data_IF_884704385341
#
_entry.id   IF_884704385341
#
_cell.length_a   1.000
_cell.length_b   1.000
_cell.length_c   1.000
_cell.angle_alpha   90.00
_cell.angle_beta   90.00
_cell.angle_gamma   90.00
#
_symmetry.space_group_name_H-M   'P 1'
#
loop_
_entity.id
_entity.type
_entity.pdbx_description
1 polymer ?
#
# COMPACT_ATOMS: atom_id res chain seq x y z
N UNK A 1 24.71 11.51 -36.03
CA UNK A 1 25.50 9.73 -35.66
C UNK A 1 24.76 9.32 -34.51
N UNK A 2 23.32 8.55 -34.41
CA UNK A 2 22.61 8.19 -33.15
C UNK A 2 23.25 7.13 -32.17
N UNK A 3 22.82 7.03 -31.11
CA UNK A 3 21.98 5.65 -30.63
C UNK A 3 21.77 6.01 -29.37
N UNK A 4 20.50 5.89 -29.36
CA UNK A 4 19.19 5.74 -28.62
C UNK A 4 19.58 4.01 -27.42
N UNK A 5 19.60 4.23 -26.49
CA UNK A 5 19.35 2.98 -25.34
C UNK A 5 18.04 3.02 -24.92
N UNK A 6 17.43 2.18 -25.53
CA UNK A 6 16.05 1.58 -24.70
C UNK A 6 16.06 1.05 -23.31
N UNK A 7 15.59 2.05 -22.42
CA UNK A 7 15.14 1.35 -20.98
C UNK A 7 13.83 -0.07 -21.72
N UNK A 8 14.23 -0.88 -21.16
CA UNK A 8 13.11 -2.21 -21.80
C UNK A 8 12.26 -1.92 -20.45
N UNK A 9 10.83 -1.23 -21.08
CA UNK A 9 9.52 -1.67 -20.44
C UNK A 9 9.33 -3.04 -20.24
N UNK A 10 9.24 -3.64 -18.87
CA UNK A 10 8.51 -4.23 -18.52
C UNK A 10 6.97 -4.19 -18.73
N UNK A 11 7.23 -5.68 -19.64
CA UNK A 11 5.63 -5.53 -20.00
C UNK A 11 4.94 -6.72 -18.93
N UNK A 12 3.73 -5.97 -18.73
CA UNK A 12 3.07 -6.15 -17.95
C UNK A 12 1.96 -7.10 -18.74
N UNK A 13 1.75 -8.50 -18.14
CA UNK A 13 0.99 -9.79 -18.34
C UNK A 13 -0.37 -9.07 -17.81
N UNK A 14 -0.84 -8.33 -18.77
CA UNK A 14 -2.51 -8.15 -19.11
C UNK A 14 -3.21 -9.73 -18.32
N UNK A 15 -2.96 -10.47 -17.44
CA UNK A 15 -4.34 -10.95 -17.08
C UNK A 15 -5.67 -10.83 -16.84
N UNK A 16 -6.38 -11.29 -17.50
CA UNK A 16 -7.71 -10.41 -17.64
C UNK A 16 -8.29 -10.65 -15.62
N UNK A 17 -7.66 -10.64 -14.77
CA UNK A 17 -8.43 -10.82 -13.65
C UNK A 17 -9.27 -9.36 -13.37
N UNK A 18 -10.33 -10.13 -13.11
CA UNK A 18 -11.73 -9.29 -13.05
C UNK A 18 -11.46 -7.89 -12.33
N UNK A 19 -11.46 -6.80 -12.81
CA UNK A 19 -10.76 -5.35 -12.49
C UNK A 19 -11.52 -4.98 -11.23
N UNK A 20 -10.44 -5.65 -9.35
CA UNK A 20 -10.90 -5.03 -8.56
C UNK A 20 -10.96 -3.60 -8.56
N UNK A 21 -12.05 -2.74 -8.60
CA UNK A 21 -11.51 -1.41 -8.39
C UNK A 21 -10.57 -1.29 -7.31
N UNK A 22 -9.53 -0.42 -7.58
CA UNK A 22 -8.82 0.60 -6.84
C UNK A 22 -10.11 0.63 -4.86
N UNK A 23 -9.51 0.72 -4.32
CA UNK A 23 -10.20 0.95 -2.86
C UNK A 23 -10.48 2.73 -2.93
N UNK A 24 -11.59 2.88 -2.63
CA UNK A 24 -11.65 4.54 -2.51
C UNK A 24 -10.85 5.47 -1.65
N UNK A 25 -10.25 6.16 -1.56
CA UNK A 25 -9.37 6.87 -0.71
C UNK A 25 -9.64 6.72 0.37
N UNK A 26 -8.63 6.70 1.08
CA UNK A 26 -8.56 6.61 3.15
C UNK A 26 -9.19 7.80 3.08
N UNK A 27 -10.11 7.63 4.18
CA UNK A 27 -10.31 8.40 4.82
C UNK A 27 -9.96 9.04 6.08
N UNK A 28 -8.51 9.15 6.34
CA UNK A 28 -7.58 9.87 7.30
C UNK A 28 -8.39 9.07 8.46
N UNK A 29 -9.19 8.20 9.01
CA UNK A 29 -10.38 7.71 9.98
C UNK A 29 -9.45 6.56 10.30
N UNK A 30 -9.19 6.87 11.98
CA UNK A 30 -8.90 5.14 12.64
C UNK A 30 -9.71 4.36 12.57
N UNK A 31 -10.87 4.83 12.40
CA UNK A 31 -12.36 3.63 12.37
C UNK A 31 -12.35 3.25 11.02
N UNK A 32 -11.98 3.89 10.21
CA UNK A 32 -11.95 3.05 8.83
C UNK A 32 -10.97 2.59 8.41
N UNK A 33 -9.69 2.02 8.67
CA UNK A 33 -8.30 1.46 8.41
C UNK A 33 -8.49 0.41 8.57
N UNK A 34 -9.19 -0.21 9.22
CA UNK A 34 -9.17 -2.13 9.10
C UNK A 34 -9.90 -2.15 8.26
N UNK A 35 -11.01 -2.00 7.62
CA UNK A 35 -11.61 -1.95 6.85
C UNK A 35 -11.07 -1.78 5.34
N UNK A 36 -10.40 -0.53 5.13
CA UNK A 36 -9.63 0.48 3.72
C UNK A 36 -8.29 -0.82 3.76
N UNK A 37 -7.25 -1.01 4.97
CA UNK A 37 -6.71 -2.05 4.88
C UNK A 37 -6.41 -3.42 4.45
N UNK A 38 -7.98 -4.15 4.42
CA UNK A 38 -8.09 -5.39 4.00
C UNK A 38 -8.64 -5.14 2.67
N UNK A 39 -9.22 -3.89 2.22
CA UNK A 39 -9.58 -3.86 1.08
C UNK A 39 -8.05 -3.75 0.01
N UNK A 40 -7.19 -2.74 0.41
CA UNK A 40 -5.61 -2.28 -0.19
C UNK A 40 -5.09 -3.70 -0.24
N UNK A 41 -5.05 -4.52 1.12
CA UNK A 41 -4.15 -5.84 0.59
C UNK A 41 -4.79 -6.99 -0.59
N UNK A 42 -6.24 -6.42 -0.78
CA UNK A 42 -6.95 -7.66 -1.72
C UNK A 42 -6.34 -7.53 -3.16
N UNK A 43 -6.34 -5.69 -3.13
CA UNK A 43 -6.06 -4.84 -4.53
C UNK A 43 -4.55 -5.79 -4.66
N UNK A 44 -3.77 -5.16 -3.48
CA UNK A 44 -2.40 -5.49 -3.84
C UNK A 44 -1.94 -6.97 -4.49
N UNK A 45 -2.60 -7.90 -3.95
CA UNK A 45 -2.10 -9.65 -4.25
C UNK A 45 -3.24 -9.26 -5.51
N UNK A 46 -4.31 -9.15 -6.07
CA UNK A 46 -5.00 -9.26 -7.27
C UNK A 46 -4.06 -8.59 -8.48
N UNK A 47 -3.88 -7.32 -8.13
CA UNK A 47 -3.02 -6.32 -8.98
C UNK A 47 -1.65 -7.05 -9.30
N UNK A 48 -1.21 -7.94 -8.31
CA UNK A 48 0.26 -8.08 -8.23
C UNK A 48 1.62 -7.18 -8.07
N UNK A 49 0.48 -6.35 -7.02
CA UNK A 49 1.72 -5.50 -6.05
C UNK A 49 2.37 -6.01 -5.55
N UNK A 50 2.28 -6.81 -5.05
CA UNK A 50 3.13 -7.76 -3.40
C UNK A 50 4.16 -8.46 -4.24
N UNK A 51 4.52 -8.33 -6.06
CA UNK A 51 5.40 -9.03 -6.54
C UNK A 51 6.55 -7.88 -7.47
N UNK A 52 5.43 -6.96 -6.84
CA UNK A 52 7.32 -5.63 -7.52
C UNK A 52 8.09 -5.37 -6.28
N UNK A 53 9.15 -4.55 -6.55
CA UNK A 53 10.10 -4.16 -5.63
C UNK A 53 9.10 -3.25 -4.43
N UNK A 54 10.01 -3.98 -2.99
CA UNK A 54 9.64 -3.15 -2.01
C UNK A 54 9.20 -1.85 -1.84
N UNK A 55 10.12 -0.95 -2.58
CA UNK A 55 9.78 0.26 -2.74
C UNK A 55 8.45 0.95 -3.56
N UNK A 56 8.48 0.20 -4.51
CA UNK A 56 7.03 0.79 -5.38
C UNK A 56 6.30 0.30 -4.33
N UNK A 57 6.39 -1.00 -4.12
CA UNK A 57 5.00 -1.59 -3.18
C UNK A 57 4.45 0.03 -1.98
N UNK A 58 5.76 0.23 -1.23
CA UNK A 58 5.54 1.42 -0.86
C UNK A 58 5.21 2.74 -1.23
N UNK A 59 5.27 3.26 -2.57
CA UNK A 59 4.91 3.88 -3.10
C UNK A 59 3.46 3.95 -3.42
N UNK A 60 3.11 2.72 -4.37
CA UNK A 60 1.40 2.45 -4.36
C UNK A 60 0.94 2.56 -2.85
N UNK A 61 1.41 2.09 -1.73
CA UNK A 61 0.44 2.45 -0.64
C UNK A 61 0.49 3.89 0.14
N UNK A 62 0.99 4.50 -0.12
CA UNK A 62 1.39 5.86 0.12
C UNK A 62 0.75 6.82 -0.97
N UNK A 63 0.33 6.25 -2.05
CA UNK A 63 -0.66 6.88 -3.27
C UNK A 63 -2.28 6.41 -3.35
N UNK A 64 -2.08 5.37 -2.44
CA UNK A 64 -3.36 4.89 -2.32
C UNK A 64 -4.22 5.30 -1.16
N UNK A 65 -3.63 5.91 0.08
CA UNK A 65 -4.06 6.25 1.18
C UNK A 65 -4.45 8.18 0.83
N UNK A 66 -3.63 8.17 -0.18
CA UNK A 66 -3.91 9.79 -0.48
C UNK A 66 -2.01 10.80 -0.34
N UNK A 67 -1.62 11.29 -1.33
CA UNK A 67 0.05 11.41 -1.00
C UNK A 67 -0.21 12.30 -0.24
N UNK A 68 -0.70 13.72 -0.13
CA UNK A 68 -0.19 14.80 0.67
C UNK A 68 -0.34 14.44 2.29
N UNK A 69 -1.01 13.89 2.90
CA UNK A 69 -1.47 13.36 4.12
C UNK A 69 -0.51 12.19 4.40
N UNK A 70 -0.56 11.36 3.64
CA UNK A 70 0.32 9.75 3.53
C UNK A 70 1.65 10.45 3.65
N UNK A 71 2.14 11.29 3.24
CA UNK A 71 4.01 11.03 3.09
C UNK A 71 3.63 12.05 4.14
N UNK A 72 3.38 12.88 5.13
CA UNK A 72 3.53 13.50 6.09
C UNK A 72 3.42 12.68 7.57
N UNK A 73 2.90 11.98 7.42
CA UNK A 73 2.48 10.66 8.52
C UNK A 73 4.29 9.47 7.95
N UNK A 74 4.57 9.61 7.03
CA UNK A 74 5.33 8.50 6.65
C UNK A 74 6.75 9.67 7.08
N UNK A 75 6.62 10.75 6.93
CA UNK A 75 7.87 11.46 7.50
C UNK A 75 7.97 11.71 9.38
N UNK A 76 6.67 11.80 9.70
CA UNK A 76 6.40 11.53 11.26
C UNK A 76 6.90 10.59 11.75
N UNK A 77 7.09 8.84 10.94
CA UNK A 77 8.27 7.94 11.65
C UNK A 77 9.14 8.01 11.80
N UNK A 78 10.21 8.45 10.81
CA UNK A 78 11.21 9.06 11.15
C UNK A 78 12.19 7.54 11.10
N UNK A 79 11.45 7.21 9.84
CA UNK A 79 12.64 5.82 9.37
C UNK A 79 13.61 6.25 8.78
N UNK A 80 14.94 5.65 8.80
CA UNK A 80 15.85 5.41 7.87
C UNK A 80 15.48 5.13 6.40
N UNK A 81 16.17 5.69 5.42
CA UNK A 81 16.21 5.56 4.07
C UNK A 81 16.04 4.05 3.56
N UNK A 82 16.56 3.43 4.13
CA UNK A 82 16.25 1.44 3.67
C UNK A 82 14.93 0.64 4.99
N UNK A 83 14.70 1.77 5.99
CA UNK A 83 13.52 1.07 6.21
C UNK A 83 11.88 1.81 6.05
N UNK A 84 12.51 2.71 5.18
CA UNK A 84 11.11 3.56 4.45
C UNK A 84 11.02 2.99 3.23
N UNK A 85 11.67 2.17 2.46
CA UNK A 85 11.70 1.48 1.53
C UNK A 85 11.30 -0.24 1.39
N UNK A 86 11.31 -0.30 2.70
CA UNK A 86 10.35 -1.59 3.52
C UNK A 86 9.10 -1.69 3.60
N UNK A 87 8.45 -2.51 2.61
CA UNK A 87 6.68 -2.33 2.90
C UNK A 87 6.34 -2.82 4.09
N UNK A 88 7.14 -4.21 4.44
CA UNK A 88 7.32 -4.61 5.88
C UNK A 88 7.08 -3.63 7.19
N UNK A 89 7.85 -2.59 7.36
CA UNK A 89 8.48 -1.91 7.96
C UNK A 89 7.27 -0.63 7.92
N UNK A 90 7.05 -0.12 6.60
CA UNK A 90 6.31 1.25 6.45
C UNK A 90 4.62 0.60 7.02
N UNK A 91 4.15 -0.55 6.26
CA UNK A 91 3.07 -0.72 6.85
C UNK A 91 2.66 -1.16 8.41
N UNK A 92 3.45 -1.95 8.65
CA UNK A 92 3.45 -1.79 10.78
C UNK A 92 3.33 -0.87 11.16
N UNK A 93 3.98 0.49 10.89
CA UNK A 93 4.17 1.77 11.50
C UNK A 93 2.26 2.33 11.28
N UNK A 94 2.24 2.15 9.53
CA UNK A 94 0.60 2.94 9.38
C UNK A 94 -0.26 2.01 10.49
N UNK A 95 -0.25 0.26 10.39
CA UNK A 95 -1.03 -0.04 10.90
C UNK A 95 -0.92 0.44 13.13
N UNK A 96 0.70 0.34 13.24
CA UNK A 96 0.42 1.25 14.84
C UNK A 96 -0.18 2.22 14.87
N UNK A 97 0.13 3.44 13.91
CA UNK A 97 -0.55 4.91 13.95
C UNK A 97 -2.20 5.22 14.18
N UNK A 98 -2.43 4.11 13.03
CA UNK A 98 -3.78 3.92 12.85
C UNK A 98 -5.00 2.92 13.97
N UNK A 99 -4.10 1.82 14.16
CA UNK A 99 -5.40 0.70 15.33
C UNK A 99 -4.77 1.93 16.82
N UNK A 100 -5.76 2.26 16.90
CA UNK A 100 -6.78 2.08 18.17
C UNK A 100 -7.17 0.84 18.78
N UNK A 101 -5.94 0.01 20.08
CA UNK A 101 -6.49 -1.09 20.85
C UNK A 101 -7.69 -1.48 20.47
N UNK A 102 -8.91 -1.07 20.10
CA UNK A 102 -10.32 -1.39 20.43
C UNK A 102 -10.90 -1.45 19.10
N UNK A 103 -10.57 -1.48 17.94
CA UNK A 103 -11.45 -0.99 16.91
C UNK A 103 -11.12 -2.36 15.97
N UNK A 104 -10.04 -2.59 15.85
CA UNK A 104 -9.60 -3.81 14.42
C UNK A 104 -10.22 -4.98 14.94
N UNK A 105 -10.25 -5.71 16.11
CA UNK A 105 -11.05 -6.65 16.40
C UNK A 105 -12.87 -6.30 16.62
N UNK A 106 -13.26 -6.88 14.92
CA UNK A 106 -14.89 -7.60 14.96
C UNK A 106 -15.08 -8.19 13.64
N UNK A 107 -14.83 -9.41 14.19
CA UNK A 107 -15.52 -11.15 13.95
C UNK A 107 -15.16 -11.92 13.06
N UNK A 108 -13.82 -13.11 13.30
CA UNK A 108 -13.99 -13.88 12.94
C UNK A 108 -13.84 -14.72 13.79
N UNK A 109 -15.08 -14.95 14.75
CA UNK A 109 -15.26 -16.11 15.65
C UNK A 109 -16.53 -16.68 14.70
N UNK A 110 -16.11 -17.79 13.92
CA UNK A 110 -17.05 -18.31 13.52
C UNK A 110 -17.01 -19.48 14.25
N UNK A 111 -18.56 -19.68 14.91
CA UNK A 111 -19.10 -21.17 15.67
C UNK A 111 -19.09 -21.90 14.76
#
# INVERSE_FOLDING_TARGET
MATTEGAASATRKITNHAMVSPPDKFSFRNEDWCGWRRRYERFRRVDGIDELPQTEQVDHLVYSQGDVIAEDILDWFRLSDDQSKDYSIVSSKFEQHFVSKQRCLRTSSFL
#
